data_IF_786033083966
#
_entry.id   IF_786033083966
#
_cell.length_a   1.000
_cell.length_b   1.000
_cell.length_c   1.000
_cell.angle_alpha   90.00
_cell.angle_beta   90.00
_cell.angle_gamma   90.00
#
_symmetry.space_group_name_H-M   'P 1'
#
loop_
_entity.id
_entity.type
_entity.pdbx_description
1 polymer ?
#
# COMPACT_ATOMS: atom_id res chain seq x y z
N UNK A 1 28.81 16.24 26.19
CA UNK A 1 27.87 15.55 25.36
C UNK A 1 27.88 16.71 24.52
N UNK A 2 28.25 16.47 23.73
CA UNK A 2 27.99 17.27 22.06
C UNK A 2 26.89 16.29 21.35
N UNK A 3 25.82 16.58 21.70
CA UNK A 3 24.50 16.11 20.45
C UNK A 3 25.11 16.79 19.08
N UNK A 4 25.43 16.38 17.73
CA UNK A 4 25.24 17.20 16.62
C UNK A 4 24.22 17.09 16.18
N UNK A 5 23.18 18.19 15.35
CA UNK A 5 22.03 18.25 15.30
C UNK A 5 21.63 17.88 14.10
N UNK A 6 20.74 16.58 13.79
CA UNK A 6 20.40 16.30 13.01
C UNK A 6 20.21 17.11 11.60
N UNK A 7 20.55 16.89 10.78
CA UNK A 7 19.95 17.94 9.51
C UNK A 7 18.43 17.32 9.40
N UNK A 8 17.81 18.27 9.35
CA UNK A 8 16.33 18.49 8.88
C UNK A 8 15.91 17.80 7.44
N UNK A 9 16.02 16.62 7.71
CA UNK A 9 15.66 16.01 6.58
C UNK A 9 14.19 16.12 5.97
N UNK A 10 14.60 16.93 4.25
CA UNK A 10 13.68 17.28 3.14
C UNK A 10 12.69 16.47 4.04
N UNK A 11 11.45 17.04 4.00
CA UNK A 11 10.12 16.40 4.55
C UNK A 11 9.69 15.90 2.97
N UNK A 12 9.77 14.22 3.28
CA UNK A 12 9.39 13.42 2.19
C UNK A 12 7.87 13.86 2.44
N UNK A 13 7.16 13.42 0.77
CA UNK A 13 5.79 13.93 1.07
C UNK A 13 4.67 12.66 1.90
N UNK A 14 4.47 13.12 2.77
CA UNK A 14 3.46 12.23 3.60
C UNK A 14 2.50 11.57 2.94
N UNK A 15 3.17 10.59 3.32
CA UNK A 15 2.06 8.76 2.75
C UNK A 15 0.83 9.13 2.98
N UNK A 16 0.13 8.42 2.18
CA UNK A 16 -1.35 8.25 2.13
C UNK A 16 -2.25 6.72 1.30
N UNK A 17 -3.23 6.12 2.28
CA UNK A 17 -4.40 5.51 1.36
C UNK A 17 -5.42 5.61 1.49
N UNK A 18 -6.26 5.66 0.57
CA UNK A 18 -7.44 5.78 0.52
C UNK A 18 -8.26 5.30 -0.39
N UNK A 19 -9.24 4.73 -0.39
CA UNK A 19 -10.35 4.43 -1.80
C UNK A 19 -10.56 5.64 -3.08
N UNK A 20 -10.22 4.80 -3.80
CA UNK A 20 -10.65 6.46 -4.56
C UNK A 20 -12.20 6.37 -5.05
N UNK A 21 -12.66 7.73 -5.07
CA UNK A 21 -14.15 7.97 -5.02
C UNK A 21 -14.77 7.97 -6.15
N UNK A 22 -14.26 8.09 -7.28
CA UNK A 22 -14.26 7.69 -8.86
C UNK A 22 -14.07 6.63 -8.84
N UNK A 23 -13.14 5.77 -8.34
CA UNK A 23 -13.17 4.45 -8.36
C UNK A 23 -13.04 3.50 -7.33
N UNK A 24 -14.27 3.01 -6.52
CA UNK A 24 -14.54 2.79 -5.21
C UNK A 24 -13.90 1.42 -5.33
N UNK A 25 -13.51 0.93 -6.25
CA UNK A 25 -12.52 -0.78 -6.24
C UNK A 25 -11.20 -0.67 -6.16
N UNK A 26 -11.02 0.75 -5.98
CA UNK A 26 -9.06 1.27 -6.54
C UNK A 26 -8.82 1.56 -4.80
N UNK A 27 -7.78 1.23 -4.15
CA UNK A 27 -6.98 1.67 -2.90
C UNK A 27 -6.02 2.02 -3.60
N UNK A 28 -6.02 3.61 -2.97
CA UNK A 28 -4.56 4.47 -3.55
C UNK A 28 -3.64 4.69 -2.81
N UNK A 29 -2.63 4.87 -3.52
CA UNK A 29 -1.42 4.97 -2.23
C UNK A 29 -0.02 5.77 -3.24
N UNK A 30 -0.10 6.70 -2.26
CA UNK A 30 0.32 8.47 -2.52
C UNK A 30 1.78 8.08 -1.74
N UNK A 31 3.48 8.51 -1.97
CA UNK A 31 4.45 8.62 -1.16
C UNK A 31 4.49 7.69 -0.58
N UNK A 32 5.33 7.99 0.68
CA UNK A 32 6.31 6.71 1.75
C UNK A 32 4.78 5.73 2.43
N UNK A 33 4.71 4.04 1.95
CA UNK A 33 3.98 3.69 2.75
C UNK A 33 4.87 3.01 3.59
N UNK A 34 4.98 3.70 5.19
CA UNK A 34 5.05 2.74 5.78
C UNK A 34 3.84 2.13 7.17
N UNK A 35 4.05 1.72 8.13
CA UNK A 35 3.80 1.52 9.26
C UNK A 35 2.39 2.76 9.81
N UNK A 36 3.14 4.21 9.80
CA UNK A 36 2.17 4.87 10.26
C UNK A 36 0.84 5.11 9.51
N UNK A 37 1.42 5.12 7.97
CA UNK A 37 0.23 5.58 6.98
C UNK A 37 -0.99 3.98 6.89
N UNK A 38 -0.13 2.78 7.61
CA UNK A 38 -0.97 1.70 7.21
C UNK A 38 -2.00 1.80 8.79
N UNK A 39 -1.55 2.20 9.73
CA UNK A 39 -2.02 2.41 10.96
C UNK A 39 -3.26 3.71 11.21
N UNK A 40 -3.45 4.54 10.15
CA UNK A 40 -3.61 5.65 9.77
C UNK A 40 -5.39 5.28 8.94
N UNK A 41 -4.86 4.37 8.31
CA UNK A 41 -6.34 3.75 7.87
C UNK A 41 -6.94 2.99 8.19
N UNK A 42 -6.47 1.91 8.95
CA UNK A 42 -6.57 0.96 10.08
C UNK A 42 -7.41 1.87 10.81
N UNK A 43 -7.09 2.72 11.71
CA UNK A 43 -7.87 3.40 11.98
C UNK A 43 -9.19 4.33 12.55
N UNK A 44 -9.04 4.62 10.77
CA UNK A 44 -10.18 5.26 9.93
C UNK A 44 -10.98 4.07 9.36
N UNK A 45 -10.74 3.60 9.69
CA UNK A 45 -11.41 1.90 9.31
C UNK A 45 -12.04 0.98 10.97
N UNK A 46 -11.51 1.87 11.85
CA UNK A 46 -12.70 1.24 13.06
C UNK A 46 -11.75 -0.14 13.39
N UNK A 47 -10.66 -0.57 12.53
CA UNK A 47 -9.95 -1.64 13.15
C UNK A 47 -8.66 -1.84 13.15
N UNK A 48 -7.75 -3.25 13.26
CA UNK A 48 -6.82 -3.73 13.44
C UNK A 48 -6.11 -3.49 12.08
N UNK A 49 -4.81 -3.59 11.63
CA UNK A 49 -4.12 -3.70 10.32
C UNK A 49 -4.41 -4.98 9.75
N UNK A 50 -4.70 -5.87 10.76
CA UNK A 50 -4.59 -7.37 9.86
C UNK A 50 -6.44 -7.29 9.55
N UNK A 51 -7.43 -6.68 10.55
CA UNK A 51 -8.54 -6.36 10.03
C UNK A 51 -8.64 -5.65 8.85
N UNK A 52 -8.06 -4.64 8.18
CA UNK A 52 -7.93 -3.02 7.49
C UNK A 52 -8.16 -3.77 6.18
N UNK A 53 -7.38 -5.08 6.13
CA UNK A 53 -7.28 -5.94 4.53
C UNK A 53 -8.76 -6.69 3.99
N UNK A 54 -9.60 -7.18 5.11
CA UNK A 54 -10.74 -8.14 5.48
C UNK A 54 -12.11 -6.77 5.24
N UNK A 55 -11.48 -5.63 5.45
CA UNK A 55 -12.87 -4.25 5.24
C UNK A 55 -12.44 -3.82 3.93
N UNK A 56 -11.58 -3.54 3.10
CA UNK A 56 -11.47 -3.39 2.07
C UNK A 56 -11.78 -4.36 1.11
N UNK A 57 -11.32 -5.49 1.37
CA UNK A 57 -12.21 -6.37 0.59
C UNK A 57 -13.45 -6.20 0.42
N UNK A 58 -14.31 -6.56 1.84
CA UNK A 58 -15.57 -6.42 1.52
C UNK A 58 -16.27 -4.71 0.89
N UNK A 59 -15.83 -3.74 1.00
CA UNK A 59 -15.83 -3.18 0.74
C UNK A 59 -15.78 -2.83 -0.86
N UNK A 60 -15.10 -3.83 -1.72
CA UNK A 60 -15.23 -4.08 -3.09
C UNK A 60 -14.14 -3.76 -3.46
N UNK A 61 -13.19 -3.25 -3.02
CA UNK A 61 -11.45 -2.78 -3.15
C UNK A 61 -10.60 -4.51 -3.89
N UNK A 62 -10.55 -3.89 -5.38
CA UNK A 62 -10.02 -5.34 -6.03
C UNK A 62 -8.39 -4.93 -6.65
N UNK A 63 -8.32 -3.65 -6.42
CA UNK A 63 -6.54 -2.77 -6.67
C UNK A 63 -6.57 -2.27 -6.02
N UNK A 64 -5.12 -1.98 -6.16
CA UNK A 64 -4.10 -0.83 -4.90
C UNK A 64 -3.30 -0.31 -6.05
N UNK A 65 -3.47 0.65 -6.35
CA UNK A 65 -2.85 1.63 -7.46
C UNK A 65 -1.35 2.13 -6.50
N UNK A 66 -0.10 1.98 -6.69
CA UNK A 66 1.45 2.18 -6.21
C UNK A 66 1.61 3.28 -7.67
N UNK A 67 0.84 3.72 -8.15
CA UNK A 67 2.05 4.82 -9.31
C UNK A 67 2.14 5.58 -8.63
N UNK A 68 1.55 6.46 -7.96
CA UNK A 68 2.32 7.34 -7.19
C UNK A 68 2.84 7.05 -5.57
N UNK A 69 2.99 6.18 -5.25
CA UNK A 69 4.17 5.61 -4.07
C UNK A 69 5.52 5.42 -4.31
N UNK A 70 6.46 6.11 -3.44
CA UNK A 70 7.56 6.47 -3.68
C UNK A 70 8.59 5.39 -2.73
N UNK A 71 7.72 4.92 -2.06
CA UNK A 71 8.33 3.52 -1.16
C UNK A 71 7.32 2.60 -0.22
N UNK A 72 7.51 1.47 -0.37
CA UNK A 72 6.57 0.87 0.49
C UNK A 72 7.19 -0.38 1.40
N UNK A 73 6.96 -0.47 2.78
CA UNK A 73 8.08 -1.05 4.01
C UNK A 73 6.66 -2.79 4.20
N UNK A 74 7.25 -3.50 5.00
CA UNK A 74 6.64 -5.28 5.37
C UNK A 74 5.23 -4.19 6.00
N UNK A 75 4.73 -3.52 6.66
CA UNK A 75 3.86 -3.01 6.55
C UNK A 75 2.67 -3.11 5.67
N UNK A 76 2.93 -2.05 4.79
CA UNK A 76 2.52 -2.39 3.51
C UNK A 76 2.20 -3.55 3.00
N UNK A 77 2.97 -4.32 2.42
CA UNK A 77 2.94 -5.67 2.31
C UNK A 77 2.38 -6.34 2.96
N UNK A 78 1.97 -6.25 4.27
CA UNK A 78 1.53 -7.02 4.96
C UNK A 78 -0.06 -6.68 5.15
N UNK A 79 -0.53 -5.47 4.78
CA UNK A 79 -1.74 -5.05 4.23
C UNK A 79 -2.49 -5.80 2.74
N UNK A 80 -1.42 -5.56 1.77
CA UNK A 80 -1.69 -6.19 0.46
C UNK A 80 -1.80 -7.68 0.63
N UNK A 81 -1.42 -8.53 1.34
CA UNK A 81 -1.24 -10.05 1.78
C UNK A 81 -2.80 -9.91 2.45
N UNK A 82 -3.64 -9.24 3.38
CA UNK A 82 -4.07 -9.14 4.16
C UNK A 82 -5.48 -8.69 3.62
N UNK A 83 -5.37 -8.28 2.32
CA UNK A 83 -6.18 -7.85 1.12
C UNK A 83 -6.85 -9.83 0.14
N UNK A 84 -5.72 -10.20 -0.24
CA UNK A 84 -5.41 -10.74 -1.34
C UNK A 84 -6.28 -12.41 -1.03
N UNK A 85 -6.44 -12.71 -0.56
CA UNK A 85 -6.93 -14.11 0.23
C UNK A 85 -8.87 -13.67 -0.43
N UNK A 86 -9.20 -12.66 0.04
CA UNK A 86 -10.25 -12.27 -0.29
C UNK A 86 -10.87 -11.94 -1.61
N UNK A 87 -10.03 -11.91 -2.07
CA UNK A 87 -10.05 -11.91 -4.31
C UNK A 87 -10.39 -13.60 -5.00
N UNK A 88 -10.25 -14.06 -4.34
CA UNK A 88 -10.13 -15.25 -4.45
C UNK A 88 -11.65 -15.80 -5.13
N UNK A 89 -11.65 -16.32 -6.85
CA UNK A 89 -10.66 -16.84 -7.27
C UNK A 89 -9.76 -16.06 -8.08
N UNK A 90 -10.25 -14.90 -8.53
CA UNK A 90 -9.10 -13.85 -8.76
C UNK A 90 -8.24 -13.69 -7.84
N UNK A 91 -6.81 -12.58 -8.46
CA UNK A 91 -5.77 -12.39 -7.70
C UNK A 91 -6.03 -10.54 -7.53
N UNK A 92 -5.45 -10.16 -6.41
CA UNK A 92 -5.89 -8.85 -5.96
C UNK A 92 -4.48 -8.30 -7.36
N UNK A 93 -4.93 -7.50 -7.80
CA UNK A 93 -4.25 -6.36 -8.79
C UNK A 93 -3.47 -5.16 -8.20
N UNK A 94 -2.20 -5.08 -8.55
CA UNK A 94 -1.13 -3.60 -8.33
C UNK A 94 -1.01 -3.53 -9.13
N UNK A 95 -1.35 -2.21 -9.47
CA UNK A 95 -1.20 -1.19 -10.74
C UNK A 95 -0.12 -0.31 -10.32
N UNK A 96 0.95 0.11 -11.37
CA UNK A 96 1.66 0.88 -11.45
C UNK A 96 3.00 1.36 -10.84
N UNK A 97 3.38 -0.09 -9.86
CA UNK A 97 4.56 -0.06 -9.42
C UNK A 97 5.71 0.08 -9.66
N UNK A 98 6.59 1.27 -9.28
CA UNK A 98 7.55 1.10 -9.82
C UNK A 98 8.91 1.50 -9.14
N UNK A 99 10.32 1.53 -9.76
CA UNK A 99 11.45 1.65 -8.50
C UNK A 99 11.36 0.95 -7.43
N UNK A 100 11.15 1.57 -6.24
CA UNK A 100 11.70 0.58 -4.77
C UNK A 100 10.35 0.24 -4.66
N UNK A 101 9.22 0.55 -4.98
CA UNK A 101 8.20 -0.47 -4.44
C UNK A 101 7.89 -1.54 -5.39
N UNK A 102 8.44 -1.59 -6.58
CA UNK A 102 8.50 -2.85 -7.49
C UNK A 102 9.55 -4.06 -7.05
N UNK A 103 10.67 -3.00 -6.67
CA UNK A 103 11.48 -3.77 -6.23
C UNK A 103 11.40 -4.63 -5.19
N UNK A 104 11.15 -3.98 -3.98
CA UNK A 104 10.45 -5.09 -2.89
C UNK A 104 9.17 -5.85 -2.87
N UNK A 105 8.34 -5.86 -4.17
CA UNK A 105 7.25 -6.80 -4.36
C UNK A 105 7.69 -8.31 -4.97
N UNK A 106 9.03 -7.51 -5.25
CA UNK A 106 10.07 -8.70 -6.20
C UNK A 106 10.51 -9.41 -5.45
N UNK A 107 11.70 -8.69 -4.45
CA UNK A 107 12.29 -9.23 -3.94
C UNK A 107 11.66 -9.86 -2.65
N UNK A 108 10.27 -9.64 -1.86
CA UNK A 108 9.88 -10.71 -1.07
C UNK A 108 8.72 -11.58 -1.81
N UNK A 109 8.87 -11.75 -3.55
CA UNK A 109 8.18 -12.42 -4.02
C UNK A 109 6.73 -12.89 -3.91
N UNK A 110 6.42 -11.10 -3.60
CA UNK A 110 4.60 -10.88 -3.70
C UNK A 110 3.91 -10.93 -5.32
N UNK A 111 4.95 -10.88 -6.46
CA UNK A 111 4.30 -10.48 -7.29
C UNK A 111 4.07 -12.08 -8.16
N UNK A 112 4.46 -13.16 -7.22
CA UNK A 112 3.93 -14.53 -7.18
C UNK A 112 2.54 -14.71 -7.07
N UNK A 113 2.14 -13.95 -6.15
CA UNK A 113 0.56 -14.17 -5.50
C UNK A 113 -0.45 -13.34 -5.94
N UNK A 114 -0.03 -12.02 -6.57
CA UNK A 114 -0.42 -10.72 -7.16
C UNK A 114 -0.42 -10.30 -8.42
N UNK A 115 -1.30 -9.72 -8.86
CA UNK A 115 -1.35 -9.19 -10.66
C UNK A 115 -0.92 -8.56 -10.35
N UNK A 116 0.53 -8.41 -10.59
CA UNK A 116 1.22 -7.00 -11.27
C UNK A 116 0.89 -6.26 -12.65
N UNK A 117 0.19 -4.90 -12.60
CA UNK A 117 -0.20 -4.63 -13.82
C UNK A 117 1.11 -3.33 -13.99
N UNK A 118 1.28 -3.30 -15.09
CA UNK A 118 2.06 -1.81 -15.63
C UNK A 118 0.93 -0.57 -15.45
N UNK A 119 1.96 0.94 -15.02
CA UNK A 119 0.84 1.47 -15.42
C UNK A 119 0.18 2.06 -16.53
N UNK A 120 -0.91 2.19 -17.13
CA UNK A 120 -1.14 1.62 -18.43
C UNK A 120 -0.87 3.79 -18.99
N UNK A 121 -0.56 3.92 -20.07
CA UNK A 121 -0.38 4.35 -21.32
C UNK A 121 -1.31 5.67 -21.32
#
# INVERSE_FOLDING_TARGET
>A
MTTLPTPAGARRPAGRLHVDPARPAVLLAEGEIDIDVVHTLAGELGVDEVGAGRVLAAAGVEEVDLSAATFIDSSALALLVSIAPHRRPDRLRVRGATGAPLMTLQVTGLDAVLDLVPAGA
#
